data_IF_770954201326
#
_entry.id   IF_770954201326
#
_cell.length_a   1.000
_cell.length_b   1.000
_cell.length_c   1.000
_cell.angle_alpha   90.00
_cell.angle_beta   90.00
_cell.angle_gamma   90.00
#
_symmetry.space_group_name_H-M   'P 1'
#
loop_
_entity.id
_entity.type
_entity.pdbx_description
1 polymer ?
#
# COMPACT_ATOMS: atom_id res chain seq x y z
N UNK A 1 -17.77 -16.30 -18.74
CA UNK A 1 -16.57 -15.79 -18.02
C UNK A 1 -15.96 -14.49 -17.48
N UNK A 2 -16.66 -13.68 -18.52
CA UNK A 2 -15.97 -12.10 -18.05
C UNK A 2 -16.58 -11.18 -16.47
N UNK A 3 -17.89 -12.01 -16.00
CA UNK A 3 -18.80 -11.29 -15.07
C UNK A 3 -17.58 -11.29 -13.59
N UNK A 4 -16.73 -12.29 -14.15
CA UNK A 4 -16.51 -13.01 -12.43
C UNK A 4 -14.95 -12.04 -12.68
N UNK A 5 -14.34 -11.69 -13.26
CA UNK A 5 -12.75 -11.51 -13.38
C UNK A 5 -12.57 -10.70 -12.21
N UNK A 6 -13.23 -9.25 -11.97
CA UNK A 6 -13.47 -8.53 -11.06
C UNK A 6 -13.16 -9.22 -9.27
N UNK A 7 -13.94 -9.95 -9.52
CA UNK A 7 -14.16 -10.67 -8.12
C UNK A 7 -12.95 -11.93 -7.74
N UNK A 8 -12.74 -12.74 -8.75
CA UNK A 8 -11.45 -13.38 -8.71
C UNK A 8 -10.36 -12.98 -8.48
N UNK A 9 -10.02 -11.56 -8.94
CA UNK A 9 -9.40 -10.61 -8.70
C UNK A 9 -9.26 -10.03 -7.41
N UNK A 10 -10.25 -9.57 -6.96
CA UNK A 10 -10.47 -8.97 -5.04
C UNK A 10 -9.85 -10.24 -4.57
N UNK A 11 -10.28 -11.43 -4.75
CA UNK A 11 -10.13 -12.59 -3.51
C UNK A 11 -8.55 -13.15 -3.69
N UNK A 12 -7.92 -12.85 -4.86
CA UNK A 12 -6.45 -13.04 -5.17
C UNK A 12 -5.77 -11.95 -4.40
N UNK A 13 -6.24 -10.55 -4.54
CA UNK A 13 -5.73 -9.29 -3.61
C UNK A 13 -5.82 -9.37 -1.85
N UNK A 14 -6.93 -9.80 -1.66
CA UNK A 14 -7.16 -10.32 -0.16
C UNK A 14 -6.34 -11.31 0.04
N UNK A 15 -6.38 -12.61 -0.64
CA UNK A 15 -5.66 -14.01 -0.13
C UNK A 15 -4.20 -13.39 -0.07
N UNK A 16 -3.76 -12.42 -1.39
CA UNK A 16 -2.02 -11.89 -1.05
C UNK A 16 -1.80 -11.04 0.14
N UNK A 17 -2.90 -9.99 0.72
CA UNK A 17 -2.67 -9.35 1.46
C UNK A 17 -2.88 -10.02 3.12
N UNK A 18 -3.41 -10.99 3.15
CA UNK A 18 -3.51 -12.36 4.19
C UNK A 18 -2.22 -12.83 4.60
N UNK A 19 -1.19 -13.10 3.70
CA UNK A 19 -0.50 -13.61 3.37
C UNK A 19 0.64 -12.57 4.02
N UNK A 20 0.58 -11.81 3.25
CA UNK A 20 1.77 -10.55 3.90
C UNK A 20 1.82 -10.07 5.55
N UNK A 21 0.39 -10.13 5.95
CA UNK A 21 -0.15 -9.93 6.96
C UNK A 21 0.51 -11.06 8.04
N UNK A 22 0.75 -12.16 7.96
CA UNK A 22 1.50 -13.21 8.90
C UNK A 22 2.39 -13.17 8.34
N UNK A 23 3.12 -13.09 7.68
CA UNK A 23 5.06 -12.70 7.44
C UNK A 23 5.04 -11.69 8.34
N UNK A 24 4.78 -10.30 8.16
CA UNK A 24 5.06 -9.40 9.00
C UNK A 24 4.73 -9.97 10.04
N UNK A 25 3.49 -10.61 10.57
CA UNK A 25 2.89 -10.46 12.26
C UNK A 25 3.90 -12.03 12.91
N UNK A 26 5.05 -12.63 11.80
CA UNK A 26 6.06 -13.45 12.26
C UNK A 26 7.44 -12.85 12.23
N UNK A 27 7.44 -12.01 11.54
CA UNK A 27 8.57 -10.88 11.67
C UNK A 27 8.82 -10.38 12.75
N UNK A 28 7.66 -9.40 13.10
CA UNK A 28 7.64 -8.32 13.89
C UNK A 28 8.10 -9.15 15.42
N UNK A 29 7.49 -10.50 15.48
CA UNK A 29 7.28 -11.44 16.82
C UNK A 29 8.52 -12.01 17.73
N UNK A 30 9.85 -12.00 16.14
CA UNK A 30 11.21 -12.68 16.43
C UNK A 30 12.22 -11.09 16.63
N UNK A 31 11.15 -10.37 16.98
CA UNK A 31 11.98 -9.07 17.11
C UNK A 31 12.50 -8.06 16.00
N UNK A 32 12.23 -8.16 14.69
CA UNK A 32 12.10 -7.37 14.00
C UNK A 32 11.81 -5.69 13.97
N UNK A 33 12.33 -4.64 13.90
CA UNK A 33 11.88 -3.40 13.84
C UNK A 33 11.06 -3.30 12.57
N UNK A 34 10.13 -2.79 13.10
CA UNK A 34 9.03 -2.99 12.13
C UNK A 34 9.03 -1.37 11.01
N UNK A 35 9.94 -0.47 11.65
CA UNK A 35 10.33 0.67 10.10
C UNK A 35 11.28 -0.01 9.26
N UNK A 36 12.11 -1.10 10.06
CA UNK A 36 13.43 -1.70 9.07
C UNK A 36 12.27 -2.68 8.31
N UNK A 37 11.31 -3.30 8.43
CA UNK A 37 10.16 -4.43 7.77
C UNK A 37 9.77 -3.62 6.84
N UNK A 38 9.17 -2.03 7.21
CA UNK A 38 8.34 -1.69 5.92
C UNK A 38 9.34 -1.10 5.02
N UNK A 39 10.88 -0.48 5.39
CA UNK A 39 11.64 -0.43 3.90
C UNK A 39 12.56 -1.53 3.82
N UNK A 40 12.30 -2.37 4.07
CA UNK A 40 12.36 -3.74 3.51
C UNK A 40 11.25 -4.53 2.62
N UNK A 41 10.47 -4.35 2.37
CA UNK A 41 9.50 -4.40 2.05
C UNK A 41 9.39 -3.65 0.62
N UNK A 42 9.24 -2.04 0.64
CA UNK A 42 9.63 -1.38 -0.25
C UNK A 42 10.83 -1.47 -0.72
N UNK A 43 11.83 -1.61 -0.65
CA UNK A 43 13.15 -2.00 -1.32
C UNK A 43 12.82 -3.41 -1.88
N UNK A 44 12.34 -4.52 -1.65
CA UNK A 44 11.78 -5.99 -2.46
C UNK A 44 10.59 -5.26 -3.87
N UNK A 45 9.52 -4.54 -3.31
CA UNK A 45 8.87 -4.19 -4.53
C UNK A 45 9.54 -3.63 -5.40
N UNK A 46 10.48 -2.61 -5.25
CA UNK A 46 11.12 -1.87 -6.32
C UNK A 46 12.26 -2.93 -6.94
N UNK A 47 12.55 -3.90 -6.56
CA UNK A 47 13.74 -4.33 -6.81
C UNK A 47 13.02 -5.61 -7.98
N UNK A 48 12.13 -6.01 -7.70
CA UNK A 48 10.86 -6.93 -8.45
C UNK A 48 10.36 -5.82 -9.17
N UNK A 49 9.81 -4.78 -9.24
CA UNK A 49 8.92 -3.94 -10.28
C UNK A 49 10.18 -3.52 -11.35
N UNK A 50 11.21 -3.18 -11.23
CA UNK A 50 11.80 -2.05 -11.85
C UNK A 50 13.01 -2.91 -12.91
N UNK A 51 13.00 -4.35 -12.82
CA UNK A 51 13.02 -5.06 -14.17
C UNK A 51 11.70 -5.32 -15.34
N UNK A 52 10.35 -5.56 -14.67
CA UNK A 52 8.86 -5.94 -15.20
C UNK A 52 8.87 -4.44 -15.87
N UNK A 53 8.91 -3.85 -15.37
CA UNK A 53 8.69 -2.34 -15.89
C UNK A 53 9.61 -1.58 -16.62
N UNK A 54 10.98 -1.99 -16.98
CA UNK A 54 11.88 -1.97 -17.95
C UNK A 54 11.59 -2.63 -19.55
N UNK A 55 11.27 -3.74 -18.75
CA UNK A 55 11.16 -4.50 -19.87
C UNK A 55 9.44 -4.75 -20.59
N UNK A 56 8.20 -4.05 -20.16
CA UNK A 56 7.57 -4.02 -20.60
C UNK A 56 6.90 -2.67 -20.88
N UNK A 57 7.74 -1.36 -20.50
CA UNK A 57 7.06 -0.74 -20.80
C UNK A 57 8.16 0.36 -21.09
N UNK A 58 9.06 -0.49 -22.12
CA UNK A 58 10.34 0.55 -22.52
C UNK A 58 9.70 1.40 -23.79
N UNK A 59 8.63 0.38 -24.85
CA UNK A 59 8.00 1.21 -25.75
C UNK A 59 6.48 2.23 -25.50
N UNK A 60 6.63 1.78 -24.16
CA UNK A 60 5.15 2.98 -24.42
C UNK A 60 5.10 4.34 -23.36
N UNK A 61 6.88 4.35 -22.99
CA UNK A 61 6.92 5.51 -21.82
C UNK A 61 6.76 6.87 -22.16
N UNK A 62 5.77 7.69 -21.41
CA UNK A 62 5.11 9.17 -21.83
C UNK A 62 6.53 9.66 -21.12
N UNK A 63 6.63 10.91 -21.58
CA UNK A 63 7.64 11.91 -20.66
C UNK A 63 7.15 12.07 -19.38
N UNK A 64 8.15 11.89 -18.67
CA UNK A 64 7.93 12.15 -17.37
C UNK A 64 8.02 13.48 -17.42
N UNK A 65 7.02 14.65 -16.83
CA UNK A 65 6.93 16.03 -16.41
C UNK A 65 7.49 15.67 -14.94
N UNK A 66 8.05 16.98 -14.30
CA UNK A 66 8.55 17.43 -13.41
C UNK A 66 7.34 16.97 -12.14
N UNK A 67 6.56 17.81 -12.74
CA UNK A 67 4.90 17.89 -11.83
C UNK A 67 4.29 16.21 -11.61
N UNK A 68 4.86 15.56 -12.71
CA UNK A 68 4.20 14.00 -12.63
C UNK A 68 5.05 12.81 -11.73
N UNK A 69 5.95 13.67 -11.61
CA UNK A 69 7.49 12.72 -10.48
C UNK A 69 7.23 13.33 -9.41
N UNK A 70 7.04 14.65 -9.17
CA UNK A 70 6.35 15.07 -7.54
C UNK A 70 5.26 14.15 -7.28
N UNK A 71 4.45 14.34 -7.94
CA UNK A 71 3.12 13.21 -7.28
C UNK A 71 3.07 12.05 -7.73
N UNK A 72 3.85 10.94 -7.85
CA UNK A 72 4.20 9.81 -7.65
C UNK A 72 4.98 9.92 -6.38
N UNK A 73 6.27 10.63 -6.22
CA UNK A 73 7.09 11.05 -4.97
C UNK A 73 5.97 11.17 -4.16
N UNK A 74 5.01 12.24 -4.01
CA UNK A 74 3.60 12.22 -2.83
C UNK A 74 3.33 11.63 -2.76
N UNK A 75 2.54 10.54 -3.75
CA UNK A 75 1.62 9.34 -3.51
C UNK A 75 2.62 8.24 -2.49
N UNK A 76 3.58 7.79 -3.31
CA UNK A 76 4.73 7.00 -2.54
C UNK A 76 4.92 7.25 -0.84
N UNK A 77 5.30 8.61 -0.74
CA UNK A 77 6.01 9.42 0.39
C UNK A 77 4.51 9.43 1.27
N UNK A 78 3.20 9.63 1.11
CA UNK A 78 2.38 9.47 1.82
C UNK A 78 1.82 8.24 2.60
N UNK A 79 1.47 7.39 1.24
CA UNK A 79 0.96 5.80 1.04
C UNK A 79 1.55 5.22 1.43
N UNK A 80 2.72 4.62 1.10
CA UNK A 80 3.76 4.22 1.18
C UNK A 80 4.44 3.88 2.78
N UNK A 81 5.21 5.25 2.61
CA UNK A 81 6.20 5.43 3.96
C UNK A 81 5.18 5.80 5.26
N UNK A 82 4.22 6.67 4.90
CA UNK A 82 3.66 7.40 6.32
C UNK A 82 2.83 6.70 6.49
N UNK A 83 1.86 6.36 5.98
CA UNK A 83 0.91 5.09 6.47
C UNK A 83 1.53 4.08 7.33
N UNK A 84 1.69 3.24 6.84
CA UNK A 84 2.39 2.17 7.12
C UNK A 84 3.41 2.47 8.58
N UNK A 85 3.60 3.63 8.96
CA UNK A 85 4.36 3.62 10.11
C UNK A 85 3.76 4.63 10.75
N UNK A 86 3.24 5.45 10.28
CA UNK A 86 1.86 5.80 11.38
C UNK A 86 0.76 4.33 12.21
N UNK A 87 0.92 3.86 10.86
CA UNK A 87 -0.31 3.04 11.83
C UNK A 87 0.88 1.56 12.81
N UNK A 88 2.07 1.51 12.58
CA UNK A 88 2.90 0.78 13.51
C UNK A 88 3.03 1.51 14.70
N UNK A 89 2.92 2.99 14.53
CA UNK A 89 3.19 4.15 15.75
C UNK A 89 1.87 4.16 16.76
N UNK A 90 1.17 4.09 15.98
CA UNK A 90 -0.19 4.47 16.05
C UNK A 90 -1.08 3.43 17.45
N UNK A 91 -0.60 2.29 17.07
CA UNK A 91 -1.50 0.99 17.76
C UNK A 91 -0.11 0.85 19.03
N UNK A 92 0.32 1.58 18.98
CA UNK A 92 1.17 2.30 21.05
C UNK A 92 0.64 2.95 22.03
N UNK A 93 -0.38 3.18 20.70
CA UNK A 93 -1.55 4.35 22.01
C UNK A 93 -2.09 4.13 21.10
N UNK A 94 -3.22 3.25 20.81
CA UNK A 94 -4.70 3.11 20.50
C UNK A 94 -4.69 1.13 20.33
N UNK A 95 -5.46 1.06 20.83
CA UNK A 95 -6.26 -0.65 20.34
C UNK A 95 -6.16 -1.10 18.76
N UNK A 96 -6.52 -1.95 18.32
CA UNK A 96 -6.38 -2.92 17.37
C UNK A 96 -7.94 -2.59 16.84
N UNK A 97 -8.88 -2.65 17.95
CA UNK A 97 -10.24 -2.73 17.94
C UNK A 97 -10.59 -0.92 17.44
N UNK A 98 -10.12 -0.23 17.99
CA UNK A 98 -10.19 1.85 17.84
C UNK A 98 -9.86 1.41 15.94
N UNK A 99 -8.85 0.79 15.37
CA UNK A 99 -8.05 1.43 14.34
C UNK A 99 -8.94 0.13 13.55
N UNK A 100 -9.64 -0.92 13.67
CA UNK A 100 -10.67 -1.51 12.63
C UNK A 100 -12.24 -0.61 12.53
N UNK A 101 -12.79 -0.07 14.07
CA UNK A 101 -13.52 0.94 13.37
C UNK A 101 -13.24 1.79 12.96
N UNK A 102 -11.72 3.10 12.82
CA UNK A 102 -11.63 3.75 12.02
C UNK A 102 -11.36 3.35 10.53
N UNK A 103 -11.01 2.61 10.23
CA UNK A 103 -10.92 1.41 8.94
C UNK A 103 -12.24 1.23 8.34
N UNK A 104 -13.20 1.24 8.74
CA UNK A 104 -14.53 1.15 8.21
C UNK A 104 -14.89 2.72 7.47
N UNK A 105 -14.75 3.55 8.36
CA UNK A 105 -14.88 4.60 7.76
C UNK A 105 -14.30 6.18 6.81
N UNK A 106 -12.92 4.99 6.29
CA UNK A 106 -12.02 5.38 5.33
C UNK A 106 -13.29 5.06 3.79
N UNK A 107 -14.20 4.20 3.30
CA UNK A 107 -14.97 4.59 2.46
C UNK A 107 -15.72 5.78 2.73
N UNK A 108 -16.28 6.53 3.59
CA UNK A 108 -17.14 7.69 4.22
C UNK A 108 -16.06 8.61 4.07
N UNK A 109 -14.95 8.84 3.98
CA UNK A 109 -13.82 9.76 4.23
C UNK A 109 -13.25 10.18 2.50
N UNK A 110 -13.56 8.57 1.43
CA UNK A 110 -13.00 8.90 0.68
C UNK A 110 -14.36 9.57 -0.32
N UNK A 111 -15.20 9.19 -0.14
CA UNK A 111 -16.64 9.94 -0.38
C UNK A 111 -17.04 11.20 -0.10
N UNK A 112 -17.02 11.70 0.99
CA UNK A 112 -16.69 13.16 1.21
C UNK A 112 -15.94 13.97 0.57
N UNK A 113 -14.46 13.43 0.60
CA UNK A 113 -13.36 14.57 -0.12
C UNK A 113 -13.47 14.49 -2.04
N UNK A 114 -14.11 12.81 -2.72
CA UNK A 114 -14.55 12.99 -3.52
C UNK A 114 -15.88 14.06 -4.01
N UNK A 115 -16.69 14.09 -3.31
CA UNK A 115 -18.04 15.39 -3.27
C UNK A 115 -17.06 16.85 -3.26
N UNK A 116 -15.92 17.02 -2.33
CA UNK A 116 -15.56 18.66 -1.65
C UNK A 116 -14.38 18.73 -3.06
N UNK A 117 -13.72 18.11 -3.85
CA UNK A 117 -12.57 17.61 -4.73
C UNK A 117 -13.13 17.60 -5.77
N UNK A 118 -14.49 17.67 -5.83
CA UNK A 118 -15.13 17.13 -7.79
C UNK A 118 -15.07 18.39 -8.52
#
# INVERSE_FOLDING_TARGET
MAIYGPAVSQVIVRVSFAGMFLITKAALARGMNAYAFVTYRAAMATMTLAPIAYFYEKEKRPPLGLKQTLQIFLLGLLGNTITPISYISGLDYTSSTFYATLSNLIPVIISVLAIIFR
#
